data_IF_593407087746
#
_entry.id   IF_593407087746
#
_cell.length_a   1.000
_cell.length_b   1.000
_cell.length_c   1.000
_cell.angle_alpha   90.00
_cell.angle_beta   90.00
_cell.angle_gamma   90.00
#
_symmetry.space_group_name_H-M   'P 1'
#
loop_
_entity.id
_entity.type
_entity.pdbx_description
1 polymer ?
#
# COMPACT_ATOMS: atom_id res chain seq x y z
N UNK A 1 13.11 0.80 -1.49
CA UNK A 1 11.24 -0.35 -1.51
C UNK A 1 11.63 -1.51 -1.37
N UNK A 2 12.87 -2.32 -1.89
CA UNK A 2 13.59 -3.80 -1.30
C UNK A 2 13.01 -3.77 -0.30
N UNK A 3 13.86 -3.16 0.60
CA UNK A 3 14.31 -3.28 1.58
C UNK A 3 13.34 -3.13 2.76
N UNK A 4 12.13 -2.05 2.58
CA UNK A 4 10.92 -2.11 2.92
C UNK A 4 10.30 -3.61 3.04
N UNK A 5 9.96 -3.86 1.96
CA UNK A 5 9.56 -5.51 1.72
C UNK A 5 9.67 -6.18 2.93
N UNK A 6 11.05 -6.07 2.68
CA UNK A 6 11.95 -7.23 3.79
C UNK A 6 11.25 -6.84 5.41
N UNK A 7 11.85 -5.48 5.59
CA UNK A 7 11.23 -4.92 6.84
C UNK A 7 10.09 -5.31 7.43
N UNK A 8 9.10 -5.01 6.50
CA UNK A 8 7.52 -5.83 6.47
C UNK A 8 7.59 -6.79 6.88
N UNK A 9 8.10 -7.99 6.26
CA UNK A 9 7.92 -9.45 6.12
C UNK A 9 9.08 -9.89 7.44
N UNK A 10 9.62 -8.93 8.59
CA UNK A 10 10.47 -9.73 9.27
C UNK A 10 9.65 -8.82 10.85
N UNK A 11 8.97 -7.85 10.41
CA UNK A 11 8.59 -7.36 11.70
C UNK A 11 7.16 -7.36 12.28
N UNK A 12 7.43 -6.86 13.56
CA UNK A 12 5.74 -7.42 14.41
C UNK A 12 4.93 -6.34 15.04
N UNK A 13 3.83 -6.37 15.13
CA UNK A 13 3.19 -5.54 15.84
C UNK A 13 2.97 -4.41 15.34
N UNK A 14 3.34 -3.28 15.93
CA UNK A 14 3.22 -1.84 15.16
C UNK A 14 4.44 -1.24 14.42
N UNK A 15 5.62 -1.89 14.53
CA UNK A 15 6.60 -1.74 13.50
C UNK A 15 6.07 -2.19 12.50
N UNK A 16 5.18 -3.39 11.56
CA UNK A 16 4.63 -3.97 10.89
C UNK A 16 4.01 -3.34 10.46
N UNK A 17 3.25 -2.27 11.01
CA UNK A 17 2.06 -1.41 10.37
C UNK A 17 3.16 0.13 9.79
N UNK A 18 3.60 0.19 10.44
CA UNK A 18 4.49 1.32 10.19
C UNK A 18 5.67 1.61 8.91
N UNK A 19 6.13 -0.44 8.97
CA UNK A 19 6.92 -0.76 7.62
C UNK A 19 5.81 -0.57 6.36
N UNK A 20 4.75 -1.36 7.23
CA UNK A 20 3.31 -1.29 5.78
C UNK A 20 3.64 -0.04 4.87
N UNK A 21 2.74 1.11 6.04
CA UNK A 21 2.43 2.11 5.58
C UNK A 21 4.05 3.10 4.82
N UNK A 22 5.01 3.05 5.18
CA UNK A 22 6.24 3.39 4.69
C UNK A 22 6.09 2.77 3.76
N UNK A 23 5.80 1.42 2.95
CA UNK A 23 5.85 1.09 1.25
C UNK A 23 4.49 1.60 1.03
N UNK A 24 3.57 1.75 1.51
CA UNK A 24 2.41 2.26 0.77
C UNK A 24 2.48 3.59 0.23
N UNK A 25 3.07 4.49 0.96
CA UNK A 25 3.15 5.85 1.05
C UNK A 25 3.96 5.99 -0.91
N UNK A 26 5.04 4.99 -0.49
CA UNK A 26 6.35 5.41 -1.28
C UNK A 26 5.27 4.61 -2.83
N UNK A 27 4.45 3.70 -2.66
CA UNK A 27 4.39 3.07 -4.06
C UNK A 27 3.00 3.86 -4.20
N UNK A 28 2.24 4.68 -3.48
CA UNK A 28 0.89 5.31 -3.70
C UNK A 28 1.38 6.53 -4.27
N UNK A 29 2.67 7.36 -4.28
CA UNK A 29 3.44 8.75 -5.41
C UNK A 29 3.18 8.18 -6.73
N UNK A 30 3.49 6.94 -7.20
CA UNK A 30 3.58 6.71 -8.68
C UNK A 30 2.05 5.80 -9.11
N UNK A 31 0.85 6.27 -8.31
CA UNK A 31 -0.28 5.64 -8.59
C UNK A 31 -1.05 6.05 -10.24
N UNK A 32 -0.33 7.18 -10.66
CA UNK A 32 -0.56 7.76 -12.08
C UNK A 32 0.15 7.21 -12.97
N UNK A 33 1.17 6.41 -13.20
CA UNK A 33 2.03 5.80 -13.99
C UNK A 33 1.28 4.25 -14.53
N UNK A 34 1.38 3.94 -15.76
CA UNK A 34 -0.03 3.02 -16.53
C UNK A 34 1.14 2.46 -17.16
N UNK A 35 1.67 1.39 -17.13
CA UNK A 35 0.88 0.73 -16.42
C UNK A 35 0.89 0.28 -15.01
N UNK A 36 0.30 0.56 -13.88
CA UNK A 36 0.92 0.88 -12.83
C UNK A 36 1.94 -0.31 -12.04
N UNK A 37 1.56 -1.61 -12.51
CA UNK A 37 2.08 -2.50 -11.96
C UNK A 37 3.43 -3.11 -12.37
N UNK A 38 3.19 -2.99 -14.15
CA UNK A 38 4.59 -3.34 -14.85
C UNK A 38 5.64 -2.35 -14.37
N UNK A 39 5.03 -0.74 -14.04
CA UNK A 39 5.92 0.00 -13.60
C UNK A 39 6.60 0.01 -12.55
N UNK A 40 5.83 -0.41 -11.44
CA UNK A 40 6.68 -1.00 -10.40
C UNK A 40 7.46 -2.09 -10.50
N UNK A 41 7.56 -2.50 -11.15
CA UNK A 41 8.23 -4.17 -11.36
C UNK A 41 9.62 -3.63 -11.94
N UNK A 42 9.42 -2.31 -13.01
CA UNK A 42 11.03 -2.36 -14.01
C UNK A 42 11.56 -1.48 -12.90
N UNK A 43 11.17 -0.45 -12.32
CA UNK A 43 11.79 0.55 -11.55
C UNK A 43 12.19 0.22 -10.23
N UNK A 44 11.75 -0.96 -9.87
CA UNK A 44 11.52 -0.54 -7.84
C UNK A 44 12.01 -2.20 -8.47
N UNK A 45 11.34 -3.53 -9.05
CA UNK A 45 11.48 -4.77 -8.95
C UNK A 45 10.74 -4.94 -7.55
N UNK A 46 9.08 -4.30 -7.70
CA UNK A 46 8.06 -4.70 -6.60
C UNK A 46 7.49 -5.26 -7.34
N UNK A 47 6.81 -6.75 -7.24
CA UNK A 47 5.34 -7.45 -6.87
C UNK A 47 4.36 -6.74 -7.37
N UNK A 48 3.13 -7.01 -7.93
CA UNK A 48 2.10 -6.97 -7.38
C UNK A 48 1.39 -7.29 -6.44
N UNK A 49 1.81 -8.52 -6.57
CA UNK A 49 1.28 -9.72 -5.02
C UNK A 49 1.77 -8.76 -4.06
N UNK A 50 3.35 -8.13 -3.75
CA UNK A 50 3.48 -7.79 -2.24
C UNK A 50 3.27 -6.63 -2.08
N UNK A 51 2.46 -5.69 -2.66
CA UNK A 51 1.60 -4.66 -2.28
C UNK A 51 0.38 -5.08 -2.07
N UNK A 52 -0.59 -5.58 -3.18
CA UNK A 52 -1.64 -6.46 -2.30
C UNK A 52 -1.75 -6.77 -0.73
N UNK A 53 -0.46 -7.67 -0.82
CA UNK A 53 -0.50 -8.22 0.46
C UNK A 53 0.19 -7.37 1.71
N UNK A 54 0.52 -6.26 1.50
CA UNK A 54 0.51 -5.07 2.88
C UNK A 54 -0.50 -4.15 2.52
N UNK A 55 -1.24 -4.09 1.59
CA UNK A 55 -2.51 -3.10 1.44
C UNK A 55 -3.15 -4.25 2.49
N UNK A 56 -3.86 -5.54 2.09
CA UNK A 56 -4.60 -6.32 2.76
C UNK A 56 -3.83 -6.78 4.50
N UNK A 57 -2.98 -6.66 5.10
CA UNK A 57 -2.49 -6.10 5.83
C UNK A 57 -3.14 -5.16 6.78
N UNK A 58 -3.01 -3.92 5.92
CA UNK A 58 -3.36 -3.06 6.89
C UNK A 58 -4.95 -3.38 6.88
N UNK A 59 -5.59 -3.65 5.91
CA UNK A 59 -7.06 -3.93 5.57
C UNK A 59 -7.24 -4.63 6.99
N UNK A 60 -6.73 -5.56 7.17
CA UNK A 60 -6.80 -6.72 8.47
C UNK A 60 -6.72 -6.07 9.44
N UNK A 61 -5.49 -5.38 10.00
CA UNK A 61 -5.44 -4.34 11.30
C UNK A 61 -6.12 -3.29 11.49
N UNK A 62 -7.46 -3.27 10.23
CA UNK A 62 -8.03 -2.00 11.00
C UNK A 62 -7.34 -0.52 9.99
N UNK A 63 -6.35 -0.26 9.75
CA UNK A 63 -5.37 0.82 9.76
C UNK A 63 -6.02 1.30 7.94
N UNK A 64 -6.96 0.54 6.99
CA UNK A 64 -6.84 0.62 5.57
C UNK A 64 -8.08 0.35 5.17
N UNK A 65 -9.02 1.16 4.34
CA UNK A 65 -9.95 0.57 3.74
C UNK A 65 -9.81 0.26 2.38
N UNK A 66 -9.95 -0.73 1.82
CA UNK A 66 -9.47 -0.89 0.27
C UNK A 66 -10.84 -0.63 -0.03
N UNK A 67 -11.08 0.22 -1.38
CA UNK A 67 -11.95 0.53 -2.32
C UNK A 67 -12.39 -0.66 -2.84
N UNK A 68 -13.83 -1.07 -2.68
CA UNK A 68 -14.54 -1.83 -3.63
C UNK A 68 -15.13 -1.56 -5.17
N UNK A 69 -15.51 -2.09 -5.71
CA UNK A 69 -16.23 -1.72 -7.10
C UNK A 69 -17.75 -2.42 -6.61
N UNK A 70 -18.36 -2.20 -7.19
CA UNK A 70 -19.94 -2.11 -7.25
C UNK A 70 -20.46 -4.30 -7.18
N UNK A 71 -19.09 -5.27 -7.92
CA UNK A 71 -19.12 -6.17 -7.75
C UNK A 71 -18.67 -7.06 -6.41
N UNK A 72 -17.64 -5.97 -5.69
CA UNK A 72 -16.96 -6.45 -4.32
C UNK A 72 -15.47 -6.57 -4.64
N UNK A 73 -15.16 -6.52 -5.85
CA UNK A 73 -13.56 -6.53 -5.91
C UNK A 73 -12.63 -5.53 -5.66
N UNK A 74 -11.61 -5.77 -5.15
CA UNK A 74 -11.14 -4.92 -4.26
C UNK A 74 -10.11 -3.85 -5.51
N UNK A 75 -10.18 -2.91 -5.33
CA UNK A 75 -9.73 -1.84 -5.94
C UNK A 75 -8.31 -0.95 -5.99
N UNK A 76 -7.40 -1.65 -5.81
CA UNK A 76 -6.10 -0.94 -5.30
C UNK A 76 -5.29 -0.41 -5.91
N UNK A 77 -5.42 0.08 -6.84
CA UNK A 77 -4.76 1.20 -7.80
C UNK A 77 -5.37 2.99 -7.20
N UNK A 78 -7.19 2.36 -7.42
CA UNK A 78 -7.98 3.45 -7.07
C UNK A 78 -7.27 4.31 -5.67
N UNK A 79 -7.41 3.23 -4.51
CA UNK A 79 -7.30 3.30 -3.47
C UNK A 79 -5.71 3.76 -3.20
N UNK A 80 -4.75 3.50 -4.03
CA UNK A 80 -3.18 4.13 -4.12
C UNK A 80 -3.54 5.71 -4.62
N UNK A 81 -4.42 6.06 -5.73
CA UNK A 81 -4.65 6.53 -5.30
C UNK A 81 -5.17 8.04 -5.10
N UNK A 82 -6.22 7.65 -3.92
CA UNK A 82 -7.10 8.56 -2.63
C UNK A 82 -5.78 8.42 -1.79
N UNK A 83 -5.31 7.85 -1.33
CA UNK A 83 -3.84 7.74 -0.71
C UNK A 83 -2.97 9.00 -0.96
N UNK A 84 -2.38 9.14 -2.45
CA UNK A 84 -1.28 10.19 -2.40
C UNK A 84 -2.49 11.57 -3.14
N UNK A 85 -3.73 11.25 -3.07
CA UNK A 85 -4.42 12.98 -3.16
C UNK A 85 -5.00 13.48 -1.57
N UNK A 86 -4.81 12.41 -0.95
CA UNK A 86 -5.46 12.25 0.99
C UNK A 86 -4.51 12.50 1.87
N UNK A 87 -3.09 12.69 1.96
CA UNK A 87 -2.08 11.69 2.73
C UNK A 87 -2.56 12.16 4.02
N UNK A 88 -3.61 13.40 4.48
CA UNK A 88 -3.52 13.74 5.79
C UNK A 88 -4.82 12.84 6.61
N UNK A 89 -5.43 11.91 5.60
CA UNK A 89 -6.55 11.06 6.28
C UNK A 89 -5.63 10.00 7.14
N UNK A 90 -4.39 10.10 7.13
CA UNK A 90 -3.66 8.90 7.55
C UNK A 90 -2.80 9.35 8.80
N UNK A 91 -2.58 10.48 9.17
CA UNK A 91 -1.75 10.86 10.36
C UNK A 91 -3.07 10.62 11.78
N UNK A 92 -4.48 10.31 11.63
CA UNK A 92 -5.51 10.39 12.22
C UNK A 92 -5.13 8.67 12.93
N UNK A 93 -5.07 7.43 11.98
CA UNK A 93 -4.93 6.40 12.34
C UNK A 93 -3.18 6.16 12.80
N UNK A 94 -2.54 6.70 12.53
CA UNK A 94 -1.02 6.74 13.74
C UNK A 94 -1.34 6.84 15.48
N UNK A 95 -2.72 7.21 15.66
CA UNK A 95 -2.44 8.05 16.83
C UNK A 95 -3.20 6.62 17.97
#
# INVERSE_FOLDING_TARGET
>A
MKEEIKKFKLSKGNEKIKAAWSLIRQVAKYSNAEPYWDFLRENFGIREKDVKEIMRFLEEVGELEIHRSSDGKRLYVSTLKDIKENPVKLDRWLK
#
